data_IF_086775506268
#
_entry.id   IF_086775506268
#
_cell.length_a   1.000
_cell.length_b   1.000
_cell.length_c   1.000
_cell.angle_alpha   90.00
_cell.angle_beta   90.00
_cell.angle_gamma   90.00
#
_symmetry.space_group_name_H-M   'P 1'
#
loop_
_entity.id
_entity.type
_entity.pdbx_description
1 polymer ?
#
# COMPACT_ATOMS: atom_id res chain seq x y z
N UNK A 1 42.03 -13.91 64.06
CA UNK A 1 41.82 -12.53 64.71
C UNK A 1 41.60 -11.63 63.46
N UNK A 2 40.60 -10.74 63.77
CA UNK A 2 40.39 -10.38 61.96
C UNK A 2 41.08 -8.91 61.85
N UNK A 3 41.36 -8.79 60.74
CA UNK A 3 41.39 -7.79 60.11
C UNK A 3 40.80 -7.42 58.39
N UNK A 4 39.79 -6.84 58.31
CA UNK A 4 39.33 -6.34 56.48
C UNK A 4 40.34 -5.28 56.62
N UNK A 5 40.73 -5.02 55.34
CA UNK A 5 40.82 -3.89 54.44
C UNK A 5 40.85 -4.12 52.81
N UNK A 6 39.59 -3.76 52.43
CA UNK A 6 40.01 -3.86 50.65
C UNK A 6 40.68 -2.54 50.64
N UNK A 7 41.08 -2.30 49.06
CA UNK A 7 40.46 -1.76 48.21
C UNK A 7 39.64 -2.08 46.92
N UNK A 8 38.59 -1.93 46.01
CA UNK A 8 38.05 -2.54 45.13
C UNK A 8 38.80 -1.16 43.97
N UNK A 9 39.47 -2.20 43.08
CA UNK A 9 39.34 -1.55 42.20
C UNK A 9 38.56 -2.16 40.67
N UNK A 10 37.70 -1.85 40.69
CA UNK A 10 36.71 -1.87 39.61
C UNK A 10 36.33 -0.64 38.82
N UNK A 11 36.98 -0.97 37.64
CA UNK A 11 36.72 0.26 36.70
C UNK A 11 35.86 -0.63 35.69
N UNK A 12 34.65 -0.51 36.16
CA UNK A 12 33.58 -0.76 34.53
C UNK A 12 33.35 0.52 33.74
N UNK A 13 33.96 1.37 32.96
CA UNK A 13 33.31 2.01 32.20
C UNK A 13 32.94 1.71 30.67
N UNK A 14 31.71 1.83 30.37
CA UNK A 14 30.80 1.82 29.86
C UNK A 14 30.68 1.98 28.50
N UNK A 15 31.38 1.13 27.70
CA UNK A 15 30.67 0.48 26.35
C UNK A 15 29.35 0.82 25.97
N UNK A 16 28.61 1.89 26.51
CA UNK A 16 27.46 2.46 26.14
C UNK A 16 27.23 3.42 24.76
N UNK A 17 27.60 2.39 23.81
CA UNK A 17 27.86 3.57 22.31
C UNK A 17 26.05 3.14 21.65
N UNK A 18 25.42 3.99 21.81
CA UNK A 18 24.25 3.90 20.62
C UNK A 18 23.74 2.58 19.51
N UNK A 19 23.66 1.77 20.15
CA UNK A 19 22.32 1.57 19.45
C UNK A 19 21.49 2.62 18.95
N UNK A 20 22.20 3.07 17.52
CA UNK A 20 21.05 3.77 16.30
C UNK A 20 19.47 3.16 16.26
N UNK A 21 19.39 3.09 17.14
CA UNK A 21 17.48 3.18 17.01
C UNK A 21 16.89 3.94 15.82
N UNK A 22 17.41 3.29 14.50
CA UNK A 22 16.66 4.14 13.72
C UNK A 22 14.89 4.89 14.08
N UNK A 23 13.97 5.54 14.24
CA UNK A 23 12.96 5.96 14.23
C UNK A 23 12.49 4.62 13.08
N UNK A 24 11.17 4.20 13.38
CA UNK A 24 10.24 3.52 12.49
C UNK A 24 10.15 4.64 11.49
N UNK A 25 10.63 4.36 10.25
CA UNK A 25 10.38 5.18 8.74
C UNK A 25 8.88 5.45 9.08
N UNK A 26 8.45 6.45 9.24
CA UNK A 26 7.14 6.80 9.12
C UNK A 26 6.64 6.88 8.24
N UNK A 27 6.16 5.56 7.59
CA UNK A 27 6.01 5.92 6.27
C UNK A 27 4.76 7.08 6.14
N UNK A 28 4.52 7.65 5.67
CA UNK A 28 3.19 8.91 5.44
C UNK A 28 2.13 7.75 5.26
N UNK A 29 1.06 8.20 6.00
CA UNK A 29 -0.10 7.40 5.93
C UNK A 29 -0.77 6.88 4.13
N UNK A 30 -0.97 5.88 3.66
CA UNK A 30 -0.78 6.50 2.29
C UNK A 30 -2.33 6.65 2.33
N UNK A 31 -2.89 7.90 1.76
CA UNK A 31 -3.78 8.30 1.03
C UNK A 31 -4.50 7.71 -0.14
N UNK A 32 -5.21 7.96 0.50
CA UNK A 32 -6.47 6.94 -1.18
C UNK A 32 -7.41 7.80 -1.66
N UNK A 33 -7.63 8.37 -2.89
CA UNK A 33 -8.31 9.11 -3.44
C UNK A 33 -9.73 8.79 -3.51
N UNK A 34 -9.70 6.85 -3.56
CA UNK A 34 -10.92 6.41 -3.47
C UNK A 34 -10.78 4.95 -2.77
N UNK A 35 -11.81 4.61 -2.03
CA UNK A 35 -11.80 3.16 -1.36
C UNK A 35 -13.44 2.77 -1.58
N UNK A 36 -13.23 1.52 -1.54
CA UNK A 36 -14.91 1.09 -1.72
C UNK A 36 -14.80 -0.45 -0.61
N UNK A 37 -15.27 -0.60 0.29
CA UNK A 37 -15.44 -1.68 0.68
C UNK A 37 -16.47 -2.80 0.38
N UNK A 38 -16.37 -3.97 0.27
CA UNK A 38 -17.73 -4.92 -0.80
C UNK A 38 -17.16 -6.62 0.06
N UNK A 39 -17.81 -6.17 0.73
CA UNK A 39 -18.15 -7.66 2.04
C UNK A 39 -16.43 -7.67 2.86
N UNK A 40 -15.93 -8.87 2.62
CA UNK A 40 -14.98 -8.68 3.49
C UNK A 40 -13.46 -7.78 2.92
N UNK A 41 -13.51 -7.19 1.82
CA UNK A 41 -13.13 -6.70 0.74
C UNK A 41 -12.70 -5.29 0.50
N UNK A 42 -12.27 -4.67 0.86
CA UNK A 42 -11.59 -3.30 0.51
C UNK A 42 -10.67 -3.21 -0.98
N UNK A 43 -11.26 -2.22 -2.03
CA UNK A 43 -10.21 -1.70 -2.92
C UNK A 43 -9.81 -0.32 -2.50
N UNK A 44 -8.90 0.14 -2.72
CA UNK A 44 -8.54 1.60 -2.57
C UNK A 44 -7.50 1.44 -3.96
N UNK A 45 -7.91 2.75 -4.48
CA UNK A 45 -6.91 3.64 -5.28
C UNK A 45 -5.96 4.91 -4.96
N UNK A 46 -5.18 5.22 -6.05
CA UNK A 46 -4.90 6.33 -6.04
C UNK A 46 -4.18 6.56 -7.50
N UNK A 47 -4.33 8.09 -7.81
CA UNK A 47 -3.61 8.43 -9.23
C UNK A 47 -2.56 9.44 -8.84
N UNK A 48 -1.78 9.55 -9.92
CA UNK A 48 -1.00 10.26 -10.32
C UNK A 48 -1.09 11.02 -11.67
N UNK A 49 -1.07 12.12 -12.49
CA UNK A 49 -0.85 12.41 -13.51
C UNK A 49 1.20 12.64 -13.61
N UNK A 50 1.45 11.85 -14.52
CA UNK A 50 2.63 12.12 -15.08
C UNK A 50 3.26 12.72 -15.82
N UNK A 51 4.61 13.76 -16.51
CA UNK A 51 4.60 14.80 -17.45
C UNK A 51 4.18 14.49 -18.88
N UNK A 52 4.58 12.65 -19.08
CA UNK A 52 4.22 12.26 -20.13
C UNK A 52 2.65 12.09 -20.64
N UNK A 53 1.49 12.89 -20.31
CA UNK A 53 0.16 12.84 -20.22
C UNK A 53 -0.21 11.05 -19.37
N UNK A 54 0.37 10.18 -18.63
CA UNK A 54 0.20 8.99 -18.02
C UNK A 54 -0.41 9.18 -16.94
N UNK A 55 -1.28 8.30 -16.73
CA UNK A 55 -1.56 7.87 -14.95
C UNK A 55 -0.62 7.00 -14.28
N UNK A 56 -0.74 7.19 -13.34
CA UNK A 56 0.29 5.74 -12.12
C UNK A 56 -0.92 5.93 -11.80
N UNK A 57 -1.59 4.52 -11.63
CA UNK A 57 -2.96 4.53 -10.76
C UNK A 57 -2.29 3.27 -9.90
N UNK A 58 -1.93 3.75 -8.55
CA UNK A 58 -1.33 2.31 -7.26
C UNK A 58 -2.70 1.81 -6.74
N UNK A 59 -2.84 0.94 -6.35
CA UNK A 59 -4.13 -0.01 -6.20
C UNK A 59 -3.66 -0.86 -4.64
N UNK A 60 -4.61 -0.58 -3.94
CA UNK A 60 -4.49 -1.60 -2.69
C UNK A 60 -5.45 -2.57 -2.40
N UNK A 61 -5.53 -4.27 -2.34
CA UNK A 61 -6.48 -5.08 -2.25
C UNK A 61 -6.19 -5.23 -0.84
N UNK A 62 -6.83 -5.24 -0.04
CA UNK A 62 -7.43 -5.33 1.47
C UNK A 62 -8.05 -6.44 2.18
N UNK A 63 -7.85 -7.34 2.51
CA UNK A 63 -8.96 -8.27 3.33
C UNK A 63 -9.09 -7.21 4.43
N UNK A 64 -10.48 -7.19 4.85
CA UNK A 64 -10.78 -6.52 5.64
C UNK A 64 -11.19 -7.19 7.03
N UNK A 65 -10.99 -7.32 8.11
CA UNK A 65 -10.87 -8.11 9.37
C UNK A 65 -9.86 -7.56 10.57
N UNK A 66 -9.88 -8.26 11.33
CA UNK A 66 -9.40 -7.88 12.78
C UNK A 66 -8.23 -9.09 12.80
N UNK A 67 -6.25 -8.73 12.48
CA UNK A 67 -5.97 -7.63 12.00
C UNK A 67 -6.09 -7.19 10.26
N UNK A 68 -6.80 -6.19 9.68
CA UNK A 68 -6.45 -6.01 8.27
C UNK A 68 -5.65 -6.36 7.53
N UNK A 69 -5.37 -7.20 6.80
CA UNK A 69 -4.43 -7.10 5.72
C UNK A 69 -4.52 -6.97 4.27
N UNK A 70 -3.31 -6.07 3.85
CA UNK A 70 -2.89 -6.06 2.76
C UNK A 70 -2.93 -7.32 1.46
N UNK A 71 -3.34 -7.74 0.75
CA UNK A 71 -3.69 -8.75 -0.35
C UNK A 71 -2.75 -8.61 -1.44
N UNK A 72 -2.78 -7.50 -2.16
CA UNK A 72 -1.70 -6.98 -3.33
C UNK A 72 -1.41 -5.71 -3.35
N UNK A 73 -0.74 -4.91 -3.38
CA UNK A 73 -0.83 -3.76 -3.99
C UNK A 73 -0.14 -3.31 -5.21
N UNK A 74 -0.76 -3.60 -6.54
CA UNK A 74 -0.05 -3.36 -7.95
C UNK A 74 0.11 -1.90 -8.05
N UNK A 75 0.83 -1.69 -9.16
CA UNK A 75 1.06 -0.14 -9.56
C UNK A 75 0.58 -0.41 -11.34
N UNK A 76 -0.25 0.42 -11.71
CA UNK A 76 -0.31 0.67 -13.39
C UNK A 76 0.10 2.17 -13.92
N UNK A 77 0.82 1.80 -14.66
CA UNK A 77 1.41 3.45 -16.03
C UNK A 77 0.26 3.52 -17.22
N UNK A 78 -0.51 4.06 -17.46
CA UNK A 78 -1.45 3.82 -18.47
C UNK A 78 -1.87 5.44 -18.96
N UNK A 79 -1.90 5.40 -19.96
CA UNK A 79 -2.12 6.44 -21.01
C UNK A 79 -3.22 7.19 -21.00
N UNK A 80 -3.23 8.55 -20.89
CA UNK A 80 -4.57 8.96 -20.82
C UNK A 80 -4.70 8.82 -21.69
N UNK A 81 -6.76 8.28 -21.59
CA UNK A 81 -7.61 7.87 -22.51
C UNK A 81 -7.20 6.35 -22.97
N UNK A 82 -6.71 5.59 -22.27
CA UNK A 82 -6.31 4.00 -22.66
C UNK A 82 -6.53 3.64 -21.28
N UNK A 83 -6.58 1.84 -21.41
CA UNK A 83 -7.08 0.88 -20.70
C UNK A 83 -5.70 0.26 -20.05
N UNK A 84 -5.72 -0.40 -18.79
CA UNK A 84 -4.44 -0.85 -18.21
C UNK A 84 -5.04 -1.91 -17.30
N UNK A 85 -4.78 -3.20 -17.47
CA UNK A 85 -5.21 -4.42 -16.83
C UNK A 85 -3.83 -4.80 -16.06
N UNK A 86 -4.41 -5.63 -14.79
CA UNK A 86 -3.59 -6.41 -14.19
C UNK A 86 -4.21 -7.29 -13.29
N UNK A 87 -3.61 -8.23 -13.07
CA UNK A 87 -3.68 -9.86 -12.51
C UNK A 87 -2.59 -10.41 -11.53
N UNK A 88 -2.66 -9.92 -10.55
CA UNK A 88 -2.21 -10.68 -9.20
C UNK A 88 -2.26 -11.77 -8.69
N UNK A 89 -2.15 -13.08 -9.01
CA UNK A 89 -1.60 -14.54 -8.02
C UNK A 89 -1.15 -14.26 -7.27
N UNK A 90 -1.82 -14.71 -5.78
CA UNK A 90 -1.13 -15.09 -4.40
C UNK A 90 -1.39 -16.70 -4.10
N UNK A 91 -1.45 -17.33 -4.94
CA UNK A 91 -1.28 -19.11 -5.14
C UNK A 91 -3.18 -19.37 -4.78
N UNK A 92 -3.65 -18.89 -3.43
CA UNK A 92 -5.02 -19.08 -2.84
C UNK A 92 -5.78 -17.66 -3.22
N UNK A 93 -5.27 -16.48 -3.31
CA UNK A 93 -5.75 -15.56 -3.82
C UNK A 93 -5.66 -15.04 -5.41
N UNK A 94 -6.07 -14.74 -5.65
CA UNK A 94 -6.70 -14.07 -7.26
C UNK A 94 -6.37 -12.75 -7.34
N UNK A 95 -6.32 -11.72 -7.83
CA UNK A 95 -6.77 -10.54 -7.85
C UNK A 95 -6.85 -9.80 -8.85
N UNK A 96 -7.76 -9.16 -10.19
CA UNK A 96 -7.84 -8.54 -10.93
C UNK A 96 -8.46 -7.10 -10.97
N UNK A 97 -7.70 -6.33 -11.82
CA UNK A 97 -8.33 -5.12 -11.80
C UNK A 97 -7.91 -4.42 -13.17
N UNK A 98 -8.96 -4.34 -13.81
CA UNK A 98 -8.92 -3.15 -15.74
C UNK A 98 -9.23 -1.62 -14.72
N UNK A 99 -8.34 -1.03 -14.85
CA UNK A 99 -8.32 0.34 -14.83
C UNK A 99 -8.51 1.47 -16.11
N UNK A 100 -9.20 2.22 -16.40
CA UNK A 100 -9.98 2.88 -17.70
C UNK A 100 -9.69 4.47 -17.14
N UNK A 101 -8.63 5.05 -18.16
CA UNK A 101 -8.43 6.15 -17.89
C UNK A 101 -9.88 7.23 -18.94
N UNK A 102 -9.87 8.52 -18.94
CA UNK A 102 -10.43 9.62 -19.89
C UNK A 102 -10.26 10.48 -19.53
N UNK A 103 -9.81 11.98 -20.29
CA UNK A 103 -9.54 13.27 -20.25
C UNK A 103 -11.05 13.25 -19.84
N UNK A 104 -11.39 14.59 -19.04
CA UNK A 104 -12.66 15.19 -18.18
C UNK A 104 -12.55 16.74 -17.85
N UNK A 105 -12.83 17.61 -18.85
CA UNK A 105 -12.06 19.23 -18.62
C UNK A 105 -10.72 19.35 -18.48
N UNK A 106 -10.30 19.46 -17.18
CA UNK A 106 -8.90 19.85 -16.88
C UNK A 106 -8.33 18.49 -15.78
N UNK A 107 -9.12 17.70 -15.49
CA UNK A 107 -9.08 17.03 -14.97
C UNK A 107 -8.73 15.20 -15.83
N UNK A 108 -8.31 14.73 -15.16
CA UNK A 108 -8.20 12.93 -15.87
C UNK A 108 -9.15 11.78 -14.94
N UNK A 109 -10.10 11.27 -15.45
CA UNK A 109 -11.26 10.51 -14.81
C UNK A 109 -10.67 9.44 -14.71
N UNK A 110 -10.21 8.41 -13.74
CA UNK A 110 -9.85 7.13 -13.71
C UNK A 110 -11.10 6.23 -13.01
N UNK A 111 -11.26 5.07 -13.81
CA UNK A 111 -12.41 3.89 -13.32
C UNK A 111 -11.54 2.52 -13.01
N UNK A 112 -11.94 2.17 -12.01
CA UNK A 112 -11.06 0.82 -11.89
C UNK A 112 -12.21 -0.54 -11.73
N UNK A 113 -12.58 -1.38 -12.22
CA UNK A 113 -13.21 -3.09 -11.79
C UNK A 113 -12.00 -4.12 -11.73
N UNK A 114 -12.79 -4.37 -10.66
CA UNK A 114 -12.00 -5.34 -9.86
C UNK A 114 -12.79 -6.59 -9.70
N UNK A 115 -11.42 -7.81 -9.50
CA UNK A 115 -12.26 -9.14 -9.05
C UNK A 115 -11.13 -9.59 -8.04
N UNK A 116 -11.86 -9.72 -6.82
CA UNK A 116 -11.35 -10.92 -5.90
C UNK A 116 -11.60 -12.33 -6.18
N UNK A 117 -10.41 -13.22 -6.44
CA UNK A 117 -11.19 -14.30 -5.75
C UNK A 117 -10.39 -15.24 -5.45
N UNK A 118 -11.15 -16.11 -4.37
CA UNK A 118 -10.08 -17.17 -3.49
C UNK A 118 -10.61 -18.47 -4.24
N UNK A 119 -9.41 -19.31 -4.46
CA UNK A 119 -9.09 -20.97 -4.86
C UNK A 119 -10.39 -20.82 -6.51
N UNK A 120 -9.84 -19.85 -6.89
CA UNK A 120 -10.88 -19.96 -7.88
C UNK A 120 -12.23 -19.52 -8.15
N UNK A 121 -12.79 -19.41 -7.01
CA UNK A 121 -14.17 -18.55 -6.47
C UNK A 121 -14.41 -17.14 -6.88
N UNK A 122 -14.69 -16.45 -7.45
CA UNK A 122 -15.12 -15.09 -7.52
C UNK A 122 -15.92 -14.88 -6.00
N UNK A 123 -15.17 -14.35 -5.08
CA UNK A 123 -16.00 -13.57 -3.97
C UNK A 123 -15.84 -12.06 -3.72
N UNK A 124 -15.46 -11.40 -4.47
CA UNK A 124 -16.17 -9.89 -4.75
C UNK A 124 -15.04 -8.97 -5.78
N UNK A 125 -16.04 -8.00 -6.40
CA UNK A 125 -16.33 -6.96 -7.65
C UNK A 125 -15.91 -5.79 -7.57
N UNK A 126 -15.27 -5.21 -6.58
CA UNK A 126 -15.29 -3.80 -6.20
C UNK A 126 -15.42 -2.82 -7.34
N UNK A 127 -15.61 -1.49 -7.13
CA UNK A 127 -15.62 -1.08 -8.65
C UNK A 127 -15.94 0.69 -7.69
N UNK A 128 -14.40 1.26 -8.22
CA UNK A 128 -14.48 2.57 -8.00
C UNK A 128 -13.98 3.47 -8.96
N UNK A 129 -14.24 5.17 -8.63
CA UNK A 129 -14.24 6.31 -9.70
C UNK A 129 -13.46 7.30 -9.35
N UNK A 130 -12.83 8.11 -9.51
CA UNK A 130 -12.12 9.30 -8.44
C UNK A 130 -11.57 10.29 -10.12
N UNK A 131 -11.28 11.23 -9.67
CA UNK A 131 -10.51 12.68 -10.66
C UNK A 131 -9.15 13.09 -10.14
N UNK A 132 -8.15 12.87 -11.17
CA UNK A 132 -6.70 12.95 -10.75
C UNK A 132 -6.95 14.22 -11.53
N UNK A 133 -6.26 15.14 -10.38
CA UNK A 133 -5.92 16.93 -10.84
C UNK A 133 -4.34 16.47 -11.58
N UNK A 134 -4.07 16.97 -12.82
CA UNK A 134 -2.76 17.29 -13.84
C UNK A 134 -2.04 18.12 -12.68
N UNK A 135 -0.64 17.61 -12.72
CA UNK A 135 0.08 18.68 -11.62
C UNK A 135 0.29 19.82 -12.29
#
# INVERSE_FOLDING_TARGET
MQRFTAPILVLISLLAGCAASQPPSAELPWRADASVNVGEYRLAARGTVTEDDAVNVELRFVRVGDPARIIAAPSLLIGTGDTGEVVVDGGSTTVSAVAKTRRSDSKVIVEVDATISESGITRSRPRIRFAVDPA
#
